data_IF_104377457339
#
_entry.id   IF_104377457339
#
_cell.length_a   1.000
_cell.length_b   1.000
_cell.length_c   1.000
_cell.angle_alpha   90.00
_cell.angle_beta   90.00
_cell.angle_gamma   90.00
#
_symmetry.space_group_name_H-M   'P 1'
#
loop_
_entity.id
_entity.type
_entity.pdbx_description
1 polymer ?
#
# COMPACT_ATOMS: atom_id res chain seq x y z
N UNK A 1 -24.84 21.92 -27.43
CA UNK A 1 -23.87 21.46 -26.54
C UNK A 1 -23.89 20.03 -26.79
N UNK A 2 -24.69 19.01 -26.33
CA UNK A 2 -24.24 17.85 -26.54
C UNK A 2 -24.32 16.96 -27.76
N UNK A 3 -24.66 17.63 -28.57
CA UNK A 3 -24.53 16.69 -30.25
C UNK A 3 -23.58 17.44 -31.15
N UNK A 4 -23.01 17.98 -30.43
CA UNK A 4 -21.75 19.38 -31.73
C UNK A 4 -20.47 18.63 -31.26
N UNK A 5 -19.85 18.62 -29.67
CA UNK A 5 -18.49 17.95 -29.58
C UNK A 5 -18.71 16.60 -29.57
N UNK A 6 -19.51 15.68 -29.72
CA UNK A 6 -19.63 14.33 -30.15
C UNK A 6 -18.53 13.71 -31.88
N UNK A 7 -19.30 14.99 -32.28
CA UNK A 7 -19.33 14.71 -33.93
C UNK A 7 -17.96 15.52 -34.55
N UNK A 8 -17.28 16.52 -33.59
CA UNK A 8 -15.80 16.70 -33.96
C UNK A 8 -15.21 15.67 -32.91
N UNK A 9 -15.28 14.85 -32.11
CA UNK A 9 -14.36 14.34 -31.88
C UNK A 9 -14.59 13.09 -32.51
N UNK A 10 -15.88 12.11 -33.01
CA UNK A 10 -15.60 11.76 -33.97
C UNK A 10 -14.61 11.40 -35.09
N UNK A 11 -13.95 13.23 -35.58
CA UNK A 11 -12.92 12.79 -37.06
C UNK A 11 -11.72 13.07 -35.97
N UNK A 12 -11.54 12.75 -34.82
CA UNK A 12 -9.83 13.00 -34.49
C UNK A 12 -9.93 11.62 -33.69
N UNK A 13 -8.80 10.87 -34.51
CA UNK A 13 -7.96 9.37 -33.50
C UNK A 13 -6.83 9.71 -32.48
N UNK A 14 -7.49 8.85 -31.35
CA UNK A 14 -5.81 8.81 -30.66
C UNK A 14 -6.50 9.66 -29.39
N UNK A 15 -5.35 10.14 -28.71
CA UNK A 15 -5.12 10.76 -27.66
C UNK A 15 -5.86 11.76 -27.41
N UNK A 16 -6.09 12.96 -28.80
CA UNK A 16 -6.60 14.10 -28.77
C UNK A 16 -8.29 14.30 -28.47
N UNK A 17 -8.70 12.99 -29.01
CA UNK A 17 -10.27 12.52 -28.81
C UNK A 17 -10.24 12.48 -27.03
N UNK A 18 -9.91 11.80 -26.66
CA UNK A 18 -9.92 11.61 -25.07
C UNK A 18 -9.97 12.72 -24.52
N UNK A 19 -8.80 14.00 -24.41
CA UNK A 19 -8.65 15.08 -24.14
C UNK A 19 -10.40 16.15 -24.92
N UNK A 20 -10.31 16.13 -25.60
CA UNK A 20 -11.68 16.88 -26.37
C UNK A 20 -12.95 16.21 -25.48
N UNK A 21 -13.13 14.99 -25.51
CA UNK A 21 -14.00 14.32 -24.70
C UNK A 21 -14.84 15.13 -23.35
N UNK A 22 -12.91 14.88 -22.08
CA UNK A 22 -12.81 15.29 -21.24
C UNK A 22 -13.00 16.87 -20.97
N UNK A 23 -13.32 17.60 -21.77
CA UNK A 23 -13.01 19.13 -21.66
C UNK A 23 -14.16 19.59 -21.71
N UNK A 24 -15.43 18.67 -22.03
CA UNK A 24 -16.64 18.74 -22.12
C UNK A 24 -17.16 19.40 -20.42
N UNK A 25 -17.47 18.47 -19.74
CA UNK A 25 -17.62 18.80 -18.53
C UNK A 25 -17.09 19.68 -17.63
N UNK A 26 -15.83 19.98 -18.10
CA UNK A 26 -15.12 21.13 -17.37
C UNK A 26 -15.60 22.25 -18.36
N UNK A 27 -15.90 22.38 -19.43
CA UNK A 27 -16.08 23.76 -19.98
C UNK A 27 -18.22 23.58 -19.44
N UNK A 28 -18.72 22.78 -19.23
CA UNK A 28 -19.93 23.02 -18.77
C UNK A 28 -20.00 23.51 -17.19
N UNK A 29 -19.39 23.08 -16.11
CA UNK A 29 -19.13 23.48 -15.14
C UNK A 29 -18.57 24.77 -15.13
N UNK A 30 -17.81 25.06 -16.34
CA UNK A 30 -17.35 26.83 -15.56
C UNK A 30 -18.53 27.53 -16.77
N UNK A 31 -19.25 26.92 -17.82
CA UNK A 31 -20.42 27.55 -18.04
C UNK A 31 -21.20 27.96 -16.54
N UNK A 32 -21.90 26.94 -16.19
CA UNK A 32 -22.84 26.68 -14.72
C UNK A 32 -22.31 27.84 -14.02
N UNK A 33 -20.91 28.16 -13.38
CA UNK A 33 -20.53 28.62 -12.30
C UNK A 33 -20.18 29.74 -12.94
N UNK A 34 -19.93 30.38 -14.33
CA UNK A 34 -20.37 31.78 -14.59
C UNK A 34 -21.90 32.49 -14.51
N UNK A 35 -22.57 31.27 -14.78
CA UNK A 35 -24.26 31.69 -14.71
C UNK A 35 -24.40 31.87 -13.37
N UNK A 36 -24.52 31.23 -12.74
CA UNK A 36 -24.40 31.35 -11.26
C UNK A 36 -24.04 32.83 -10.94
N UNK A 37 -22.38 33.11 -10.87
CA UNK A 37 -22.21 34.49 -10.51
C UNK A 37 -22.28 35.88 -11.34
N UNK A 38 -23.00 35.37 -12.41
CA UNK A 38 -23.90 36.43 -12.89
C UNK A 38 -25.12 36.54 -12.85
N UNK A 39 -26.04 36.26 -12.42
CA UNK A 39 -27.47 35.76 -12.17
C UNK A 39 -28.33 36.23 -10.98
N UNK A 40 -26.77 35.13 -9.92
CA UNK A 40 -27.34 35.28 -8.54
C UNK A 40 -27.34 37.18 -8.53
N UNK A 41 -26.16 37.51 -8.37
CA UNK A 41 -26.06 39.20 -8.11
C UNK A 41 -27.25 40.35 -8.75
N UNK A 42 -28.18 39.95 -9.76
CA UNK A 42 -29.35 40.37 -10.77
C UNK A 42 -30.62 40.18 -10.10
N UNK A 43 -30.76 38.78 -9.02
CA UNK A 43 -31.88 38.40 -8.25
C UNK A 43 -31.72 39.03 -6.78
N UNK A 44 -30.77 39.20 -5.87
CA UNK A 44 -30.50 39.92 -4.72
C UNK A 44 -29.81 41.31 -5.03
N UNK A 45 -30.60 42.28 -4.37
CA UNK A 45 -30.01 43.89 -4.67
C UNK A 45 -28.75 43.41 -4.10
N UNK A 46 -27.81 44.10 -5.06
CA UNK A 46 -26.58 44.51 -4.85
C UNK A 46 -25.77 45.18 -3.51
N UNK A 47 -26.16 44.56 -2.31
CA UNK A 47 -25.90 45.47 -1.43
C UNK A 47 -24.25 44.91 -0.96
N UNK A 48 -23.70 45.49 -0.08
CA UNK A 48 -22.07 45.31 0.18
C UNK A 48 -22.61 43.72 0.96
N UNK A 49 -23.30 43.41 1.67
CA UNK A 49 -23.67 42.80 2.65
C UNK A 49 -24.03 41.68 1.97
N UNK A 50 -24.90 41.43 0.78
CA UNK A 50 -25.20 40.60 0.63
C UNK A 50 -23.99 39.88 -0.45
N UNK A 51 -23.27 40.94 -1.15
CA UNK A 51 -22.20 40.43 -2.15
C UNK A 51 -21.15 39.84 -1.19
N UNK A 52 -20.87 40.31 0.04
CA UNK A 52 -19.71 39.29 1.06
C UNK A 52 -20.79 38.08 1.66
N UNK A 53 -22.11 38.04 2.31
CA UNK A 53 -22.27 36.90 2.13
C UNK A 53 -22.85 35.86 0.90
N UNK A 54 -22.95 36.00 -0.42
CA UNK A 54 -23.04 34.93 -1.47
C UNK A 54 -21.51 34.45 -1.38
N UNK A 55 -20.54 35.65 -1.92
CA UNK A 55 -19.04 35.06 -1.98
C UNK A 55 -18.30 34.62 -1.19
N UNK A 56 -18.66 35.01 -0.07
CA UNK A 56 -18.09 34.04 1.75
C UNK A 56 -18.65 32.65 1.74
N UNK A 57 -20.25 32.10 1.24
CA UNK A 57 -20.70 31.18 0.81
C UNK A 57 -20.19 30.19 -0.04
N UNK A 58 -19.49 31.23 -1.38
CA UNK A 58 -19.16 30.36 -2.64
C UNK A 58 -17.60 30.27 -2.29
N UNK A 59 -16.90 31.18 -1.41
CA UNK A 59 -15.41 30.44 -1.30
C UNK A 59 -15.30 29.56 -0.13
N UNK A 60 -16.37 29.29 0.89
CA UNK A 60 -16.57 28.27 1.86
C UNK A 60 -17.06 26.82 0.85
N UNK A 61 -17.83 26.79 0.04
CA UNK A 61 -18.15 25.11 -0.34
C UNK A 61 -16.94 25.26 -1.89
N UNK A 62 -16.17 26.38 -2.48
CA UNK A 62 -15.06 25.98 -3.19
C UNK A 62 -13.68 25.56 -2.39
N UNK A 63 -13.58 25.98 -0.90
CA UNK A 63 -12.74 25.81 0.15
C UNK A 63 -12.81 24.10 0.19
N UNK A 64 -14.29 23.77 0.99
CA UNK A 64 -14.41 22.08 0.99
C UNK A 64 -14.31 21.08 -0.31
N UNK A 65 -15.08 22.01 -1.24
CA UNK A 65 -14.64 21.32 -2.73
C UNK A 65 -13.11 20.85 -2.99
N UNK A 66 -12.48 21.60 -2.90
CA UNK A 66 -10.83 21.26 -2.68
C UNK A 66 -10.13 20.49 -1.82
N UNK A 67 -10.66 20.67 -0.77
CA UNK A 67 -9.71 20.16 0.68
C UNK A 67 -9.15 19.20 0.28
N UNK A 68 -9.92 17.70 0.10
CA UNK A 68 -8.91 16.80 -0.46
C UNK A 68 -8.09 16.90 -1.57
N UNK A 69 -7.85 17.26 -2.21
CA UNK A 69 -6.76 17.59 -3.33
C UNK A 69 -5.97 18.43 -2.79
N UNK A 70 -6.24 19.57 -1.51
CA UNK A 70 -4.75 20.30 -1.01
C UNK A 70 -4.40 19.49 -0.07
N UNK A 71 -4.69 18.59 0.80
CA UNK A 71 -4.46 17.71 1.73
C UNK A 71 -3.22 16.89 0.94
N UNK A 72 -3.96 16.14 -0.07
CA UNK A 72 -3.24 15.00 -0.79
C UNK A 72 -1.99 16.39 -1.43
N UNK A 73 -1.45 17.12 -1.97
CA UNK A 73 -0.36 18.20 -2.18
C UNK A 73 0.42 18.30 -1.12
N UNK A 74 -0.34 19.25 0.30
CA UNK A 74 0.45 19.18 1.07
C UNK A 74 1.40 17.90 1.92
N UNK A 75 0.28 16.56 2.33
CA UNK A 75 1.02 15.65 2.63
C UNK A 75 1.65 15.30 1.68
N UNK A 76 2.04 15.21 0.52
CA UNK A 76 2.94 14.63 -0.66
C UNK A 76 4.33 15.44 -0.20
N UNK A 77 4.24 16.52 -0.07
CA UNK A 77 5.45 17.59 -0.16
C UNK A 77 6.09 16.84 1.11
N UNK A 78 5.30 16.97 2.47
CA UNK A 78 5.82 16.58 3.49
C UNK A 78 6.43 15.15 3.59
N UNK A 79 5.74 14.22 2.87
CA UNK A 79 6.19 12.65 2.43
C UNK A 79 7.81 12.79 1.91
N UNK A 80 7.92 13.60 1.25
CA UNK A 80 9.06 14.18 0.38
C UNK A 80 10.24 14.74 1.26
N UNK A 81 10.11 15.11 2.28
CA UNK A 81 10.62 15.71 3.50
C UNK A 81 10.90 15.08 4.34
N UNK A 82 10.32 14.19 5.05
CA UNK A 82 10.56 13.56 5.81
C UNK A 82 10.88 12.07 5.48
N UNK A 83 10.21 11.37 4.12
CA UNK A 83 10.32 10.28 3.84
C UNK A 83 10.02 9.33 4.85
N UNK A 84 8.95 8.80 4.93
CA UNK A 84 8.95 7.69 6.32
C UNK A 84 9.13 6.33 5.03
N UNK A 85 8.68 6.31 3.93
CA UNK A 85 8.78 5.54 3.06
C UNK A 85 9.76 6.04 1.51
N UNK A 86 10.48 5.12 0.99
CA UNK A 86 11.33 5.63 -0.08
C UNK A 86 10.96 4.31 -1.35
N UNK A 87 11.27 4.93 -2.34
CA UNK A 87 10.94 3.76 -3.61
C UNK A 87 11.96 2.54 -3.31
N UNK A 88 10.88 1.08 -3.60
CA UNK A 88 12.22 0.21 -3.05
C UNK A 88 11.95 -0.34 -1.74
N UNK A 89 10.97 0.36 -0.69
CA UNK A 89 10.76 -0.09 0.22
C UNK A 89 9.57 -0.81 0.11
N UNK A 90 9.24 -1.87 1.10
CA UNK A 90 8.33 -2.58 1.19
C UNK A 90 6.98 -2.09 2.55
N UNK A 91 6.03 -1.48 2.32
CA UNK A 91 5.06 -1.16 3.21
C UNK A 91 3.80 -1.58 2.92
N UNK A 92 3.29 -1.71 4.32
CA UNK A 92 1.96 -2.15 4.30
C UNK A 92 0.88 -1.05 4.74
N UNK A 93 0.03 -0.53 4.36
CA UNK A 93 -1.48 0.48 4.62
C UNK A 93 -1.92 -0.04 4.21
N UNK A 94 -3.25 0.00 5.40
CA UNK A 94 -4.56 -0.49 5.12
C UNK A 94 -4.93 -1.63 4.83
N UNK A 95 -3.83 -3.06 5.25
CA UNK A 95 -3.45 -4.18 5.23
C UNK A 95 -3.16 -4.20 3.58
N UNK A 96 -2.74 -3.32 2.78
CA UNK A 96 -2.34 -3.53 1.17
C UNK A 96 -0.54 -3.42 1.49
N UNK A 97 -0.07 -5.02 0.96
CA UNK A 97 1.09 -5.16 1.10
C UNK A 97 1.79 -4.40 0.00
N UNK A 98 3.11 -4.39 0.08
CA UNK A 98 3.72 -3.90 -1.34
C UNK A 98 4.95 -3.24 -1.18
N UNK A 99 5.92 -3.52 -2.81
CA UNK A 99 7.12 -2.60 -2.39
C UNK A 99 6.25 -1.02 -3.28
N UNK A 100 6.92 -0.31 -2.62
CA UNK A 100 6.98 1.22 -2.85
C UNK A 100 7.58 1.72 -4.18
N UNK A 101 6.95 1.66 -5.71
CA UNK A 101 7.74 2.22 -6.97
C UNK A 101 8.24 3.32 -7.59
N UNK A 102 7.41 3.85 -7.21
CA UNK A 102 6.97 5.59 -7.17
C UNK A 102 6.43 6.62 -5.97
N UNK A 103 7.00 7.84 -6.13
CA UNK A 103 6.06 8.38 -5.42
C UNK A 103 6.07 9.74 -6.05
N UNK A 104 4.87 9.69 -6.45
CA UNK A 104 4.13 11.02 -7.25
C UNK A 104 3.92 12.22 -6.07
N UNK A 105 3.83 13.62 -6.92
CA UNK A 105 3.13 14.37 -5.92
C UNK A 105 2.24 14.42 -5.49
N UNK A 106 0.82 13.72 -5.47
CA UNK A 106 -0.43 13.48 -4.97
C UNK A 106 -0.51 12.08 -4.60
N UNK A 107 0.09 11.19 -5.20
CA UNK A 107 -0.20 9.94 -4.45
C UNK A 107 1.17 8.72 -4.41
N UNK A 108 1.37 7.91 -3.94
CA UNK A 108 2.53 6.94 -4.19
C UNK A 108 1.87 5.34 -4.55
N UNK A 109 2.55 5.07 -5.84
CA UNK A 109 2.64 3.75 -6.39
C UNK A 109 3.27 2.81 -5.51
N UNK A 110 2.10 1.49 -5.31
CA UNK A 110 2.73 0.18 -4.52
C UNK A 110 2.71 -0.60 -5.27
N UNK A 111 3.30 -1.66 -5.81
CA UNK A 111 3.76 -2.80 -6.61
C UNK A 111 3.26 -3.97 -4.78
N UNK A 112 2.24 -4.88 -5.65
CA UNK A 112 1.98 -5.75 -4.65
C UNK A 112 3.11 -7.27 -5.67
N UNK A 113 2.84 -8.09 -4.39
CA UNK A 113 3.39 -9.25 -4.70
C UNK A 113 2.79 -10.17 -5.74
N UNK A 114 1.68 -9.47 -6.12
CA UNK A 114 0.76 -10.23 -7.27
C UNK A 114 0.87 -9.33 -8.58
N UNK A 115 1.94 -8.47 -8.83
CA UNK A 115 2.07 -7.70 -9.77
C UNK A 115 0.92 -6.31 -9.88
N UNK A 116 0.27 -5.81 -9.12
CA UNK A 116 -0.79 -4.92 -9.24
C UNK A 116 -0.42 -3.94 -8.27
N UNK A 117 -0.99 -2.59 -8.93
CA UNK A 117 -0.18 -1.73 -8.58
C UNK A 117 -1.56 -0.82 -8.34
N UNK A 118 -0.99 -0.62 -6.92
CA UNK A 118 -2.17 0.35 -6.03
C UNK A 118 -2.06 1.67 -5.80
N UNK A 119 -2.38 2.57 -6.38
CA UNK A 119 -2.37 4.10 -6.30
C UNK A 119 -2.81 4.57 -5.06
N UNK A 120 -2.30 4.81 -4.14
CA UNK A 120 -2.56 5.11 -2.77
C UNK A 120 -2.20 6.63 -2.45
N UNK A 121 -3.41 7.76 -2.44
CA UNK A 121 -3.41 9.12 -2.34
C UNK A 121 -2.47 9.44 -0.83
N UNK A 122 -1.39 10.34 -0.93
CA UNK A 122 -0.48 10.91 0.52
C UNK A 122 -1.82 11.17 1.27
N UNK A 123 -3.05 11.90 1.34
CA UNK A 123 -4.32 12.08 2.19
C UNK A 123 -4.20 11.50 3.53
N UNK A 124 -4.41 9.64 2.68
CA UNK A 124 -4.74 8.29 2.90
C UNK A 124 -3.61 7.89 3.82
N UNK A 125 -2.41 8.36 3.18
CA UNK A 125 -0.92 7.97 3.91
C UNK A 125 -0.76 8.66 5.75
N UNK A 126 -1.36 10.05 5.44
CA UNK A 126 -1.07 10.46 6.96
C UNK A 126 -2.25 10.26 8.03
N UNK A 127 -3.56 9.74 7.36
CA UNK A 127 -4.07 8.91 8.81
C UNK A 127 -4.21 7.77 8.65
N UNK A 128 -3.14 7.09 8.11
CA UNK A 128 -3.09 5.62 8.35
C UNK A 128 -1.40 5.14 9.24
N UNK A 129 -1.65 4.07 9.65
CA UNK A 129 -0.36 3.49 9.86
C UNK A 129 0.11 3.44 8.97
N UNK A 130 1.45 3.41 8.92
CA UNK A 130 2.65 3.05 7.94
C UNK A 130 3.30 2.02 8.51
N UNK A 131 3.70 0.96 8.36
CA UNK A 131 4.35 -0.28 8.56
C UNK A 131 5.47 -0.55 7.48
N UNK A 132 6.60 -0.17 7.85
CA UNK A 132 7.58 0.12 7.00
C UNK A 132 8.53 -1.07 7.57
N UNK A 133 8.70 -1.94 6.11
CA UNK A 133 9.67 -3.58 6.55
C UNK A 133 11.33 -3.31 6.49
N UNK A 134 11.58 -2.23 5.61
CA UNK A 134 13.29 -1.78 5.44
C UNK A 134 13.71 -0.80 5.67
N UNK A 135 13.03 -0.03 5.88
CA UNK A 135 13.09 1.27 6.46
C UNK A 135 14.40 2.18 5.17
N UNK A 136 14.35 2.15 3.99
CA UNK A 136 15.05 2.56 3.04
C UNK A 136 16.58 1.44 2.88
N UNK A 137 16.74 0.71 3.75
CA UNK A 137 17.74 -0.14 3.67
C UNK A 137 17.16 -1.40 2.82
N UNK A 138 18.47 -2.17 2.50
CA UNK A 138 18.16 -3.38 1.88
C UNK A 138 17.78 -4.67 3.05
N UNK A 139 17.68 -4.43 3.99
CA UNK A 139 17.69 -5.27 5.02
C UNK A 139 15.64 -5.26 5.30
N UNK A 140 15.47 -6.68 5.02
CA UNK A 140 13.94 -6.86 5.54
C UNK A 140 13.68 -8.51 5.87
N UNK A 141 12.89 -8.49 7.42
CA UNK A 141 13.00 -9.20 8.13
C UNK A 141 11.48 -10.40 7.39
N UNK A 142 12.47 -11.78 7.24
CA UNK A 142 11.58 -12.48 6.63
C UNK A 142 10.94 -13.40 8.12
N UNK A 143 9.91 -14.17 7.65
CA UNK A 143 9.42 -15.01 8.93
C UNK A 143 9.16 -16.32 8.31
N UNK A 144 9.31 -17.37 8.51
CA UNK A 144 8.75 -18.87 8.45
C UNK A 144 8.24 -19.53 9.40
N UNK A 145 6.98 -20.00 9.51
CA UNK A 145 6.67 -20.19 10.80
C UNK A 145 5.89 -22.19 10.58
N UNK A 146 6.64 -22.85 11.85
CA UNK A 146 6.32 -24.07 11.54
C UNK A 146 5.37 -24.58 13.03
N UNK A 147 4.55 -25.10 12.71
CA UNK A 147 3.55 -25.46 14.08
C UNK A 147 4.01 -27.39 14.31
N UNK A 148 4.56 -27.30 15.24
CA UNK A 148 5.21 -28.89 15.82
C UNK A 148 4.06 -29.54 16.99
N UNK A 149 3.95 -30.88 17.25
CA UNK A 149 3.55 -31.81 18.00
C UNK A 149 4.28 -31.07 19.34
N UNK A 150 4.40 -30.90 20.49
CA UNK A 150 4.36 -30.71 21.15
C UNK A 150 5.72 -31.66 21.96
N UNK A 151 5.81 -33.20 21.67
CA UNK A 151 6.24 -34.10 22.00
C UNK A 151 7.95 -33.79 21.08
N UNK A 152 9.30 -33.17 21.94
CA UNK A 152 10.15 -33.20 21.06
C UNK A 152 11.03 -32.60 21.40
N UNK A 153 12.33 -33.24 21.28
CA UNK A 153 13.71 -31.93 21.21
C UNK A 153 13.48 -30.56 21.34
N UNK A 154 13.15 -29.36 21.47
CA UNK A 154 13.17 -28.26 21.42
C UNK A 154 14.35 -27.05 21.08
N UNK A 155 15.76 -27.78 21.22
CA UNK A 155 16.95 -27.17 21.20
C UNK A 155 16.99 -27.77 20.14
N UNK A 156 17.18 -28.89 19.56
CA UNK A 156 17.69 -29.89 18.35
C UNK A 156 16.20 -29.23 17.36
N UNK A 157 15.33 -28.76 17.59
CA UNK A 157 14.49 -28.02 16.59
C UNK A 157 14.98 -26.94 15.90
N UNK A 158 15.82 -25.89 16.91
CA UNK A 158 16.20 -24.50 17.00
C UNK A 158 17.13 -24.68 16.48
N UNK A 159 18.39 -25.45 16.46
CA UNK A 159 19.38 -25.72 15.73
C UNK A 159 19.29 -26.04 14.64
N UNK A 160 18.21 -27.11 13.84
CA UNK A 160 18.28 -27.74 12.84
C UNK A 160 17.70 -26.21 11.82
N UNK A 161 16.40 -25.76 12.39
CA UNK A 161 16.26 -24.78 11.71
C UNK A 161 17.14 -23.11 11.65
N UNK A 162 17.91 -22.87 12.62
CA UNK A 162 18.82 -22.09 12.06
C UNK A 162 19.67 -22.65 10.84
N UNK A 163 20.17 -23.97 10.79
CA UNK A 163 21.06 -25.23 10.15
C UNK A 163 20.35 -24.24 8.68
N UNK A 164 19.13 -24.78 8.23
CA UNK A 164 18.49 -24.55 7.66
C UNK A 164 18.33 -23.41 6.93
N UNK A 165 18.19 -22.23 7.51
CA UNK A 165 18.32 -20.89 7.39
C UNK A 165 19.72 -20.09 6.80
N UNK A 166 20.60 -20.70 7.83
CA UNK A 166 22.40 -20.62 7.38
C UNK A 166 22.74 -21.59 6.28
N UNK A 167 22.22 -22.06 5.91
CA UNK A 167 22.54 -23.15 4.31
C UNK A 167 22.04 -22.60 3.18
N UNK A 168 20.71 -21.83 3.39
CA UNK A 168 20.27 -21.54 2.41
C UNK A 168 21.02 -20.30 1.35
N UNK A 169 20.85 -20.23 0.08
CA UNK A 169 21.69 -19.16 -0.46
C UNK A 169 21.41 -17.79 -0.82
N UNK A 170 20.24 -17.76 -0.59
CA UNK A 170 19.12 -16.72 -0.38
C UNK A 170 19.80 -16.02 0.81
N UNK A 171 20.39 -16.65 1.81
CA UNK A 171 20.17 -15.57 2.99
C UNK A 171 21.15 -15.12 3.41
N UNK A 172 21.47 -13.65 4.03
CA UNK A 172 22.04 -12.52 4.40
C UNK A 172 22.92 -13.25 5.75
N UNK A 173 23.77 -14.12 5.70
CA UNK A 173 24.55 -14.49 6.86
C UNK A 173 25.51 -13.98 8.09
N UNK A 174 25.61 -12.18 7.34
CA UNK A 174 26.15 -11.55 8.83
C UNK A 174 24.80 -10.59 9.12
N UNK A 175 23.63 -11.00 8.95
CA UNK A 175 22.11 -11.00 9.77
C UNK A 175 21.85 -11.57 10.73
N UNK A 176 21.71 -11.11 11.74
CA UNK A 176 20.73 -12.63 12.68
C UNK A 176 20.14 -13.37 12.14
N UNK A 177 19.85 -14.52 12.18
CA UNK A 177 19.09 -15.75 11.82
C UNK A 177 18.37 -16.11 13.60
N UNK A 178 17.57 -15.73 13.55
CA UNK A 178 16.76 -16.03 15.05
C UNK A 178 15.28 -17.02 15.28
N UNK A 179 15.59 -18.13 15.46
CA UNK A 179 14.44 -19.23 16.02
C UNK A 179 13.51 -18.79 17.43
N UNK A 180 12.25 -18.37 16.98
CA UNK A 180 11.54 -18.07 18.48
C UNK A 180 11.09 -18.87 18.39
N UNK A 181 10.71 -19.84 19.65
CA UNK A 181 9.62 -20.59 19.83
C UNK A 181 8.50 -19.98 21.08
N UNK A 182 6.99 -20.19 21.04
CA UNK A 182 6.07 -20.18 21.69
C UNK A 182 5.39 -21.63 21.83
N UNK A 183 4.96 -21.81 23.04
CA UNK A 183 3.86 -22.63 23.41
C UNK A 183 2.54 -21.94 23.31
N UNK A 184 1.27 -23.22 22.28
CA UNK A 184 0.27 -22.96 22.40
C UNK A 184 -0.42 -23.80 22.46
N UNK A 185 -1.63 -24.15 23.20
CA UNK A 185 -2.87 -24.64 24.07
C UNK A 185 -2.74 -25.82 22.88
N UNK A 186 -2.72 -25.70 21.06
CA UNK A 186 -2.32 -27.00 20.19
C UNK A 186 -1.33 -27.55 19.96
N UNK A 187 -0.06 -26.72 20.34
CA UNK A 187 1.19 -26.83 19.67
C UNK A 187 2.31 -26.07 19.77
N UNK A 188 3.26 -26.39 19.37
CA UNK A 188 4.64 -25.45 19.06
C UNK A 188 4.66 -24.96 18.36
N UNK A 189 4.98 -23.83 18.33
CA UNK A 189 5.10 -22.93 17.17
C UNK A 189 6.65 -22.44 17.03
N UNK A 190 7.25 -22.96 16.15
CA UNK A 190 8.64 -21.88 16.26
C UNK A 190 8.79 -21.06 14.43
N UNK A 191 9.29 -19.56 15.32
CA UNK A 191 9.48 -18.62 14.03
C UNK A 191 10.84 -18.52 13.52
N UNK A 192 10.74 -18.85 12.47
CA UNK A 192 12.63 -19.32 12.05
C UNK A 192 12.54 -17.50 11.19
N UNK A 193 13.71 -16.78 11.80
CA UNK A 193 13.64 -15.44 11.42
C UNK A 193 14.77 -15.26 10.70
N UNK A 194 14.65 -14.83 9.45
CA UNK A 194 16.11 -14.76 8.59
C UNK A 194 15.42 -13.73 7.21
N UNK A 195 16.75 -12.99 7.17
CA UNK A 195 17.01 -11.52 6.21
C UNK A 195 17.15 -12.51 4.62
N UNK A 196 16.43 -12.20 3.53
CA UNK A 196 16.74 -12.38 2.23
C UNK A 196 18.03 -11.54 1.55
N UNK A 197 18.90 -12.15 1.17
CA UNK A 197 19.66 -11.31 0.23
C UNK A 197 19.46 -9.84 -0.73
N UNK A 198 18.08 -10.00 -1.13
CA UNK A 198 17.25 -8.85 -1.59
C UNK A 198 15.79 -8.89 -1.15
N UNK A 199 15.60 -7.84 -0.76
CA UNK A 199 14.06 -7.65 -0.55
C UNK A 199 12.92 -8.15 -1.35
N UNK A 200 13.09 -8.00 -2.16
CA UNK A 200 12.21 -9.03 -3.37
C UNK A 200 12.25 -10.08 -3.97
N UNK A 201 13.19 -10.74 -3.09
CA UNK A 201 13.28 -12.45 -3.31
C UNK A 201 12.10 -12.73 -1.80
N UNK A 202 12.05 -11.97 -0.82
CA UNK A 202 11.39 -12.40 0.27
C UNK A 202 10.16 -14.05 0.28
N UNK A 203 9.60 -14.01 -0.58
CA UNK A 203 8.14 -14.84 -0.68
C UNK A 203 9.02 -15.61 -1.22
N UNK A 204 9.60 -15.71 -2.17
CA UNK A 204 10.39 -17.05 -2.76
C UNK A 204 11.67 -17.90 -1.46
N UNK A 205 12.01 -16.84 -0.99
CA UNK A 205 12.91 -17.67 0.51
C UNK A 205 11.82 -18.05 1.25
N UNK A 206 10.63 -16.72 1.66
CA UNK A 206 10.19 -17.77 2.67
C UNK A 206 9.51 -18.62 2.26
N UNK A 207 9.06 -18.96 1.30
CA UNK A 207 8.85 -20.73 0.91
C UNK A 207 9.78 -21.45 0.58
N UNK A 208 10.99 -21.34 -0.15
CA UNK A 208 11.90 -22.34 0.42
C UNK A 208 12.35 -22.76 1.73
N UNK A 209 12.66 -22.27 2.29
CA UNK A 209 13.16 -22.49 3.76
C UNK A 209 11.87 -23.09 4.85
N UNK A 210 10.85 -22.48 4.08
CA UNK A 210 9.50 -23.52 5.00
C UNK A 210 9.06 -24.85 4.30
N UNK A 211 9.86 -24.98 3.01
CA UNK A 211 9.71 -26.11 1.96
C UNK A 211 10.75 -27.09 2.87
N UNK A 212 11.87 -26.47 3.07
CA UNK A 212 13.09 -27.55 3.53
C UNK A 212 13.18 -27.57 4.90
N UNK A 213 12.46 -26.49 5.71
CA UNK A 213 12.58 -26.85 7.17
C UNK A 213 11.53 -27.88 7.47
N UNK A 214 10.42 -27.83 6.44
CA UNK A 214 9.30 -29.03 6.69
C UNK A 214 9.96 -30.00 6.41
N UNK A 215 10.63 -30.39 5.44
CA UNK A 215 11.19 -31.97 4.98
C UNK A 215 12.31 -32.49 5.74
N UNK A 216 13.19 -31.20 6.47
CA UNK A 216 14.13 -31.80 7.69
C UNK A 216 13.34 -32.09 8.82
N UNK A 217 12.27 -31.51 9.55
CA UNK A 217 11.35 -31.92 10.39
C UNK A 217 10.53 -33.24 10.39
N UNK A 218 10.37 -33.59 8.88
CA UNK A 218 9.92 -35.21 8.49
C UNK A 218 10.70 -36.03 8.86
N UNK A 219 12.49 -35.55 8.13
CA UNK A 219 13.32 -36.64 8.65
C UNK A 219 13.71 -37.07 9.45
N UNK A 220 13.76 -36.31 10.74
CA UNK A 220 13.87 -36.33 12.13
C UNK A 220 12.58 -36.63 12.33
N UNK A 221 11.45 -37.00 12.72
CA UNK A 221 10.40 -37.81 12.70
C UNK A 221 9.51 -36.79 13.59
N UNK A 222 9.82 -35.29 13.61
CA UNK A 222 8.77 -34.72 13.99
C UNK A 222 7.50 -34.08 13.38
N UNK A 223 6.39 -34.34 14.10
CA UNK A 223 5.15 -34.33 13.57
C UNK A 223 4.75 -32.66 13.32
N UNK A 224 3.93 -32.43 12.46
CA UNK A 224 3.48 -31.30 12.45
C UNK A 224 1.97 -31.55 13.39
N UNK A 225 1.60 -30.29 13.50
CA UNK A 225 0.26 -29.93 14.04
C UNK A 225 -0.95 -29.98 13.35
N UNK A 226 -1.47 -31.07 13.18
CA UNK A 226 -3.13 -31.20 12.51
C UNK A 226 -3.95 -30.46 12.66
N UNK A 227 -4.72 -29.75 11.77
CA UNK A 227 -5.58 -28.22 12.19
C UNK A 227 -6.82 -29.12 12.66
N UNK A 228 -7.29 -28.79 14.01
CA UNK A 228 -8.87 -29.58 13.72
C UNK A 228 -9.86 -29.01 12.88
N UNK A 229 -10.20 -29.96 12.21
CA UNK A 229 -11.31 -29.91 11.10
C UNK A 229 -12.39 -29.41 12.08
N UNK A 230 -12.61 -27.87 11.82
CA UNK A 230 -13.91 -27.13 12.24
C UNK A 230 -14.76 -27.62 11.17
N UNK A 231 -15.62 -28.28 11.29
CA UNK A 231 -16.66 -28.76 10.71
C UNK A 231 -17.48 -27.99 10.46
N UNK A 232 -18.57 -27.29 9.89
CA UNK A 232 -19.12 -26.01 9.36
C UNK A 232 -20.85 -27.23 9.66
#
# INVERSE_FOLDING_TARGET
MQNVFPRIAAKLGGKPRLYLLASVPLLRLVIIVATVILVVPILVKPTLENMVAIFGALALALGFAFKDYANSLIAGIVTLYEMPYRPGDWIEIDGQYGEVRAIGTRAAELLTPDDTVIVVPHSKLWDSLIANGNDGTDHLMCVAEFHLQPHHDMARVMTLLRTVAFTHPLTKTWKPVLVVVSNKPWGMVYRLKASPIKPSAQFRFISELTATGAQVMATEGIGFVSAPVTGN
#
